data_IF_501442266229
#
_entry.id   IF_501442266229
#
_cell.length_a   1.000
_cell.length_b   1.000
_cell.length_c   1.000
_cell.angle_alpha   90.00
_cell.angle_beta   90.00
_cell.angle_gamma   90.00
#
_symmetry.space_group_name_H-M   'P 1'
#
loop_
_entity.id
_entity.type
_entity.pdbx_description
1 polymer ?
#
# COMPACT_ATOMS: atom_id res chain seq x y z
N UNK A 1 -12.54 10.70 16.14
CA UNK A 1 -12.30 10.03 15.29
C UNK A 1 -11.29 9.32 14.91
N UNK A 2 -11.24 8.42 14.08
CA UNK A 2 -10.23 6.99 14.04
C UNK A 2 -8.58 7.79 13.33
N UNK A 3 -7.65 7.85 14.24
CA UNK A 3 -6.44 8.61 13.95
C UNK A 3 -5.65 7.56 12.76
N UNK A 4 -4.99 8.71 11.90
CA UNK A 4 -4.02 8.03 10.75
C UNK A 4 -3.51 7.10 11.18
N UNK A 5 -2.85 6.77 12.13
CA UNK A 5 -2.14 5.23 12.68
C UNK A 5 -3.27 4.00 12.70
N UNK A 6 -4.34 3.69 13.51
CA UNK A 6 -5.56 3.32 13.43
C UNK A 6 -5.92 2.52 11.92
N UNK A 7 -5.81 4.15 11.42
CA UNK A 7 -6.49 3.48 9.74
C UNK A 7 -5.34 2.69 9.05
N UNK A 8 -4.08 2.82 9.20
CA UNK A 8 -2.81 2.14 8.77
C UNK A 8 -2.73 1.20 8.91
N UNK A 9 -2.97 0.58 10.08
CA UNK A 9 -2.83 -0.53 11.00
C UNK A 9 -4.74 -1.25 9.95
N UNK A 10 -5.06 -0.75 10.49
CA UNK A 10 -6.83 -1.38 9.94
C UNK A 10 -6.48 -1.64 8.81
N UNK A 11 -5.37 -1.65 7.82
CA UNK A 11 -5.11 -1.67 6.07
C UNK A 11 -4.06 -3.01 6.06
N UNK A 12 -3.21 -2.72 6.96
CA UNK A 12 -2.11 -3.74 7.10
C UNK A 12 -2.13 -5.37 7.43
N UNK A 13 -3.38 -4.62 8.74
CA UNK A 13 -4.39 -6.07 9.08
C UNK A 13 -4.61 -6.99 7.71
N UNK A 14 -5.74 -6.10 7.19
CA UNK A 14 -6.97 -6.52 5.79
C UNK A 14 -5.65 -7.38 4.82
N UNK A 15 -4.68 -6.14 4.89
CA UNK A 15 -3.38 -6.78 3.63
C UNK A 15 -3.12 -8.44 3.87
N UNK A 16 -2.79 -8.87 5.40
CA UNK A 16 -2.44 -10.07 5.62
C UNK A 16 -3.17 -11.14 5.46
N UNK A 17 -5.10 -10.65 4.52
CA UNK A 17 -6.19 -11.50 4.03
C UNK A 17 -5.35 -11.89 2.81
N UNK A 18 -4.74 -11.08 2.48
CA UNK A 18 -4.11 -11.47 0.40
C UNK A 18 -2.95 -11.59 0.83
N UNK A 19 -2.56 -12.63 1.93
CA UNK A 19 -0.48 -12.17 1.51
C UNK A 19 0.43 -11.68 1.15
N UNK A 20 -0.24 -10.27 1.73
CA UNK A 20 0.83 -8.96 1.63
C UNK A 20 1.27 -8.75 2.79
N UNK A 21 2.52 -8.82 3.06
CA UNK A 21 3.18 -8.36 4.52
C UNK A 21 3.06 -6.99 4.05
N UNK A 22 3.24 -5.95 5.02
CA UNK A 22 3.15 -4.41 5.37
C UNK A 22 3.76 -3.56 6.13
N UNK A 23 4.59 -2.85 6.28
CA UNK A 23 4.77 -2.11 7.36
C UNK A 23 4.19 -0.67 7.82
N UNK A 24 4.04 -0.41 8.93
CA UNK A 24 3.23 1.16 8.82
C UNK A 24 4.16 2.39 9.78
N UNK A 25 3.89 3.25 9.73
CA UNK A 25 4.86 4.17 10.03
C UNK A 25 4.12 5.37 10.20
N UNK A 26 4.22 6.07 11.25
CA UNK A 26 3.24 7.59 11.76
C UNK A 26 4.16 8.41 11.66
N UNK A 27 4.11 9.75 11.43
CA UNK A 27 4.14 10.95 12.03
C UNK A 27 3.59 12.19 11.66
N UNK A 28 3.53 13.10 12.40
CA UNK A 28 2.75 14.40 12.03
C UNK A 28 1.38 14.58 11.57
N UNK A 29 0.75 13.55 12.45
CA UNK A 29 -0.92 13.35 12.06
C UNK A 29 -1.32 12.54 10.84
N UNK A 30 -0.56 12.34 9.94
CA UNK A 30 0.10 11.31 8.85
C UNK A 30 0.46 10.26 8.97
N UNK A 31 -0.02 8.98 8.47
CA UNK A 31 0.28 7.60 8.84
C UNK A 31 1.13 6.92 6.85
N UNK A 32 1.40 5.60 7.17
CA UNK A 32 1.72 5.03 5.81
C UNK A 32 1.81 3.55 5.76
N UNK A 33 1.45 3.06 4.95
CA UNK A 33 1.57 1.32 4.55
C UNK A 33 2.78 1.27 3.71
N UNK A 34 4.15 1.25 3.98
CA UNK A 34 4.54 0.22 3.14
C UNK A 34 4.63 -1.13 2.81
N UNK A 35 4.01 -1.09 1.50
CA UNK A 35 4.17 -2.29 0.90
C UNK A 35 4.87 -3.66 0.31
N UNK A 36 5.92 -2.72 -0.89
CA UNK A 36 6.35 -3.01 -2.17
C UNK A 36 7.07 -1.76 -2.62
N UNK A 37 8.37 -1.88 -3.25
CA UNK A 37 8.69 -0.83 -4.10
C UNK A 37 7.87 0.12 -5.00
N UNK A 38 8.09 1.05 -4.57
CA UNK A 38 6.48 1.84 -5.14
C UNK A 38 5.48 1.54 -5.34
N UNK A 39 4.88 0.78 -4.08
CA UNK A 39 3.80 0.70 -3.48
C UNK A 39 3.38 1.03 -2.25
N UNK A 40 3.24 2.54 -1.91
CA UNK A 40 2.76 2.90 -0.77
C UNK A 40 2.08 3.76 -0.64
N UNK A 41 1.23 3.34 0.47
CA UNK A 41 -0.30 3.97 0.67
C UNK A 41 -0.42 4.89 1.97
N UNK A 42 -0.71 6.26 1.87
CA UNK A 42 -1.10 7.22 2.49
C UNK A 42 -2.15 7.29 3.29
N UNK A 43 -2.16 7.76 4.89
CA UNK A 43 -3.50 8.21 5.16
C UNK A 43 -3.37 9.03 6.20
N UNK A 44 -4.39 10.11 6.46
CA UNK A 44 -4.81 11.03 7.16
C UNK A 44 -5.57 10.56 8.06
N UNK A 45 -6.23 9.75 8.14
CA UNK A 45 -7.25 8.71 9.26
C UNK A 45 -8.70 8.91 8.07
N UNK A 46 -9.26 9.66 7.26
CA UNK A 46 -10.13 9.72 6.82
C UNK A 46 -9.92 8.97 4.90
N UNK A 47 -8.85 9.30 4.49
CA UNK A 47 -8.74 8.41 2.74
C UNK A 47 -7.30 7.57 2.91
N UNK A 48 -7.32 6.31 2.37
CA UNK A 48 -6.37 5.81 1.99
C UNK A 48 -5.57 6.59 0.21
N UNK A 49 -4.66 6.78 -0.25
CA UNK A 49 -4.21 7.07 -1.21
C UNK A 49 -2.76 6.34 -2.21
N UNK A 50 -2.45 5.81 -3.07
CA UNK A 50 -1.46 5.18 -3.18
C UNK A 50 -1.33 5.67 -5.22
N UNK A 51 0.23 4.68 -5.62
CA UNK A 51 0.12 5.28 -7.11
C UNK A 51 -0.38 3.99 -7.61
N UNK A 52 -1.55 4.42 -8.74
CA UNK A 52 -2.19 3.52 -9.28
C UNK A 52 -1.75 2.50 -10.32
N UNK A 53 0.13 2.92 -10.35
CA UNK A 53 0.56 2.71 -11.45
C UNK A 53 0.35 2.60 -12.90
N UNK A 54 -0.19 4.07 -13.30
CA UNK A 54 -0.65 4.75 -14.17
C UNK A 54 0.19 5.71 -14.64
N UNK A 55 0.37 5.85 -15.91
CA UNK A 55 1.24 7.42 -16.08
C UNK A 55 0.15 8.81 -16.61
N UNK A 56 0.07 10.07 -16.61
CA UNK A 56 -1.30 10.99 -17.14
C UNK A 56 -0.51 10.68 -18.40
N UNK A 57 -1.37 11.77 -19.54
CA UNK A 57 -0.41 11.85 -21.01
C UNK A 57 0.52 12.99 -20.52
N UNK A 58 0.74 13.83 -19.80
CA UNK A 58 1.66 14.95 -19.17
C UNK A 58 2.54 13.98 -18.17
N UNK A 59 2.63 12.67 -18.00
CA UNK A 59 3.68 11.99 -17.36
C UNK A 59 3.67 11.53 -15.87
N UNK A 60 2.72 12.22 -15.62
CA UNK A 60 2.89 12.26 -14.24
C UNK A 60 2.15 11.07 -13.59
N UNK A 61 2.03 10.39 -12.15
CA UNK A 61 2.18 9.34 -12.02
C UNK A 61 0.18 10.02 -11.29
N UNK A 62 -0.40 9.13 -11.66
CA UNK A 62 -1.93 8.63 -11.35
C UNK A 62 -2.31 8.18 -9.90
N UNK A 63 -2.63 8.87 -9.26
CA UNK A 63 -3.19 8.22 -7.74
C UNK A 63 -4.76 6.99 -7.52
N UNK A 64 -4.60 6.74 -6.76
CA UNK A 64 -5.94 6.13 -6.93
C UNK A 64 -5.90 6.17 -5.31
N UNK A 65 -7.71 6.12 -4.63
CA UNK A 65 -8.09 6.20 -3.63
C UNK A 65 -9.22 5.65 -3.61
N UNK A 66 -9.98 5.60 -1.99
CA UNK A 66 -10.52 4.81 -1.14
C UNK A 66 -10.75 5.46 0.04
N UNK A 67 -12.03 5.79 0.15
CA UNK A 67 -11.96 6.08 1.89
C UNK A 67 -11.77 5.01 3.01
N UNK A 68 -11.20 5.47 4.51
CA UNK A 68 -10.88 4.74 5.53
C UNK A 68 -11.92 3.79 5.77
N UNK A 69 -13.31 4.37 5.88
CA UNK A 69 -14.81 3.69 5.86
C UNK A 69 -14.75 2.43 5.09
N UNK A 70 -13.89 2.02 3.90
CA UNK A 70 -13.93 0.79 2.99
C UNK A 70 -12.43 0.48 2.92
N UNK A 71 -11.83 -0.14 4.06
CA UNK A 71 -10.87 -0.74 4.08
C UNK A 71 -10.71 -2.07 3.62
N UNK A 72 -11.61 -2.97 2.83
CA UNK A 72 -11.53 -3.86 2.45
C UNK A 72 -11.72 -3.72 0.75
N UNK A 73 -12.22 -3.01 0.22
CA UNK A 73 -11.84 -2.33 -1.18
C UNK A 73 -10.79 -1.72 -1.37
N UNK A 74 -10.23 -0.90 -0.15
CA UNK A 74 -8.38 -0.24 -0.43
C UNK A 74 -7.59 -2.10 -0.25
N UNK A 75 -7.92 -2.58 0.80
CA UNK A 75 -6.85 -3.68 0.45
C UNK A 75 -6.91 -4.71 -0.53
N UNK A 76 -8.11 -4.81 -1.18
CA UNK A 76 -7.88 -5.76 -2.28
C UNK A 76 -7.34 -5.05 -3.59
N UNK A 77 -7.84 -3.54 -3.28
CA UNK A 77 -6.96 -3.12 -4.71
C UNK A 77 -5.42 -2.73 -4.28
N UNK A 78 -5.32 -2.38 -3.15
CA UNK A 78 -3.87 -2.46 -3.40
C UNK A 78 -2.97 -3.78 -3.72
N UNK A 79 -3.67 -5.28 -2.40
CA UNK A 79 -2.81 -6.29 -3.26
C UNK A 79 -3.17 -7.05 -4.71
N UNK A 80 -4.14 -6.00 -5.63
CA UNK A 80 -4.15 -6.42 -6.92
C UNK A 80 -2.91 -5.97 -7.68
N UNK A 81 -2.59 -4.52 -7.21
CA UNK A 81 -1.37 -3.73 -7.60
C UNK A 81 -0.14 -4.33 -7.18
N UNK A 82 0.26 -4.59 -6.04
CA UNK A 82 1.45 -5.50 -5.49
C UNK A 82 1.23 -6.69 -6.75
N UNK A 83 0.11 -7.45 -6.73
CA UNK A 83 0.66 -8.62 -8.15
C UNK A 83 1.04 -8.16 -8.92
N UNK A 84 0.71 -6.68 -9.85
CA UNK A 84 0.80 -6.48 -10.83
C UNK A 84 2.54 -6.22 -10.58
N UNK A 85 3.18 -5.35 -9.57
CA UNK A 85 4.52 -5.02 -9.24
C UNK A 85 5.48 -6.36 -9.15
N UNK A 86 4.99 -7.20 -8.43
CA UNK A 86 5.65 -8.33 -8.59
C UNK A 86 6.73 -9.16 -9.37
N UNK A 87 5.04 -8.74 -10.68
CA UNK A 87 5.57 -9.64 -12.11
C UNK A 87 6.82 -8.26 -12.73
N UNK A 88 6.85 -7.08 -12.77
CA UNK A 88 7.88 -6.17 -12.90
C UNK A 88 9.26 -5.94 -12.30
N UNK A 89 9.12 -6.05 -10.88
CA UNK A 89 10.08 -6.13 -10.10
C UNK A 89 10.17 -6.99 -9.41
N UNK A 90 10.66 -8.69 -9.19
CA UNK A 90 10.86 -9.75 -8.70
C UNK A 90 11.71 -8.91 -7.46
N UNK A 91 11.10 -9.82 -6.65
CA UNK A 91 11.98 -9.92 -5.15
C UNK A 91 13.71 -10.15 -5.72
N UNK A 92 14.59 -9.72 -5.66
CA UNK A 92 16.28 -9.45 -5.54
C UNK A 92 16.28 -11.13 -4.65
N UNK A 93 16.80 -12.17 -5.81
CA UNK A 93 16.81 -13.62 -5.01
C UNK A 93 17.92 -13.60 -3.78
N UNK A 94 18.62 -12.91 -3.75
CA UNK A 94 19.24 -12.44 -2.56
C UNK A 94 18.97 -11.69 -1.08
N UNK A 95 17.39 -11.36 -1.43
CA UNK A 95 16.43 -10.88 -0.57
C UNK A 95 14.87 -11.51 0.06
N UNK A 96 15.27 -13.16 -1.01
CA UNK A 96 14.34 -14.00 -0.68
C UNK A 96 14.64 -15.17 0.27
N UNK A 97 15.77 -14.76 0.60
CA UNK A 97 16.34 -15.92 1.87
C UNK A 97 16.81 -17.13 1.25
N UNK A 98 17.35 -17.34 0.11
CA UNK A 98 18.63 -18.32 -0.07
C UNK A 98 19.74 -17.77 -0.37
N UNK A 99 20.18 -18.28 1.12
CA UNK A 99 21.44 -18.28 1.64
C UNK A 99 21.68 -19.42 2.27
N UNK A 100 22.72 -20.07 1.11
CA UNK A 100 23.53 -21.40 1.09
C UNK A 100 22.28 -22.52 1.81
#
# INVERSE_FOLDING_TARGET
MVSAARTAERLRVELEQYGVAADVHEGYGLALVSVWVELVVWTDGRWFRWRSGRTSTSGRPVYAFAPASDVVTAARRVAHRYGQLRRVHPCPPYLAGEGS
#
